data_IF_782438657246
#
_entry.id   IF_782438657246
#
_cell.length_a   1.000
_cell.length_b   1.000
_cell.length_c   1.000
_cell.angle_alpha   90.00
_cell.angle_beta   90.00
_cell.angle_gamma   90.00
#
_symmetry.space_group_name_H-M   'P 1'
#
loop_
_entity.id
_entity.type
_entity.pdbx_description
1 polymer ?
#
# COMPACT_ATOMS: atom_id res chain seq x y z
N UNK A 1 16.75 0.22 9.66
CA UNK A 1 17.71 0.83 8.57
C UNK A 1 16.85 1.89 8.06
N UNK A 2 15.71 1.49 7.31
CA UNK A 2 15.17 2.50 6.59
C UNK A 2 14.32 3.56 7.58
N UNK A 3 14.02 3.05 9.03
CA UNK A 3 13.61 4.14 10.12
C UNK A 3 14.48 4.69 10.44
N UNK A 4 15.84 3.88 10.81
CA UNK A 4 16.93 4.75 11.82
C UNK A 4 17.30 6.27 10.28
N UNK A 5 17.15 5.70 9.42
CA UNK A 5 17.57 6.61 8.23
C UNK A 5 16.77 7.62 8.35
N UNK A 6 15.10 7.79 8.72
CA UNK A 6 14.32 8.44 8.43
C UNK A 6 14.39 9.36 9.81
N UNK A 7 14.65 8.65 10.86
CA UNK A 7 14.74 9.42 12.47
C UNK A 7 15.96 9.94 12.35
N UNK A 8 16.79 9.98 11.73
CA UNK A 8 18.54 10.62 11.35
C UNK A 8 17.90 11.85 10.40
N UNK A 9 17.38 11.93 9.13
CA UNK A 9 16.93 12.68 8.50
C UNK A 9 16.15 13.67 8.45
N UNK A 10 15.23 13.72 9.49
CA UNK A 10 13.47 14.18 9.84
C UNK A 10 13.46 14.04 11.32
N UNK A 11 14.12 14.22 12.14
CA UNK A 11 13.79 13.60 13.44
C UNK A 11 14.28 14.56 14.40
N UNK A 12 13.69 16.25 13.50
CA UNK A 12 14.00 17.39 14.31
C UNK A 12 12.61 17.70 15.42
N UNK A 13 12.85 18.48 16.03
CA UNK A 13 11.80 18.91 17.10
C UNK A 13 11.51 20.25 16.68
N UNK A 14 9.70 20.86 16.94
CA UNK A 14 9.31 21.88 16.88
C UNK A 14 8.93 21.79 14.87
N UNK A 15 8.82 23.10 14.36
CA UNK A 15 8.06 22.83 13.18
C UNK A 15 9.14 22.52 11.92
N UNK A 16 9.71 21.75 11.88
CA UNK A 16 10.70 21.26 11.06
C UNK A 16 10.05 19.06 11.37
N UNK A 17 9.67 19.54 12.45
CA UNK A 17 9.29 17.60 12.53
C UNK A 17 7.74 17.47 12.25
N UNK A 18 6.84 18.88 12.10
CA UNK A 18 5.84 18.80 11.74
C UNK A 18 5.53 18.84 9.95
N UNK A 19 6.66 19.40 9.64
CA UNK A 19 6.26 19.70 8.02
C UNK A 19 6.93 18.25 7.08
N UNK A 20 7.88 17.54 8.42
CA UNK A 20 8.29 16.19 7.71
C UNK A 20 7.51 15.20 7.62
N UNK A 21 6.82 15.16 8.95
CA UNK A 21 5.22 14.27 9.21
C UNK A 21 4.35 14.18 8.08
N UNK A 22 4.14 16.10 7.51
CA UNK A 22 2.78 16.17 6.82
C UNK A 22 3.63 15.26 5.30
N UNK A 23 4.40 16.19 5.31
CA UNK A 23 5.39 15.12 4.05
C UNK A 23 5.52 13.87 3.38
N UNK A 24 5.57 13.17 4.43
CA UNK A 24 5.74 12.11 4.57
C UNK A 24 4.28 11.00 4.52
N UNK A 25 3.30 11.55 5.44
CA UNK A 25 1.74 11.48 5.25
C UNK A 25 1.62 11.66 3.46
N UNK A 26 1.65 12.29 3.15
CA UNK A 26 1.24 12.91 1.78
C UNK A 26 2.18 11.99 0.47
N UNK A 27 3.26 11.64 1.19
CA UNK A 27 4.19 10.56 -0.09
C UNK A 27 3.30 9.39 0.51
N UNK A 28 3.30 8.79 1.22
CA UNK A 28 2.35 7.56 1.81
C UNK A 28 0.92 7.53 1.11
N UNK A 29 0.27 8.59 1.12
CA UNK A 29 -1.24 8.68 0.32
C UNK A 29 -0.68 8.67 -1.09
N UNK A 30 0.10 9.33 -1.54
CA UNK A 30 0.24 9.48 -3.09
C UNK A 30 0.92 7.33 -3.34
N UNK A 31 1.36 6.65 -2.75
CA UNK A 31 1.60 5.77 -2.74
C UNK A 31 0.91 4.36 -2.57
N UNK A 32 0.05 4.92 -1.56
CA UNK A 32 -1.63 4.18 -1.36
C UNK A 32 -2.00 4.16 -2.75
N UNK A 33 -2.44 5.45 -3.42
CA UNK A 33 -3.46 5.91 -4.14
C UNK A 33 -2.98 5.11 -5.52
N UNK A 34 -2.19 4.89 -5.79
CA UNK A 34 -1.04 4.32 -6.73
C UNK A 34 -1.40 2.92 -6.65
N UNK A 35 -0.93 2.14 -4.95
CA UNK A 35 -1.29 0.81 -4.97
C UNK A 35 -2.32 0.24 -5.46
N UNK A 36 -3.48 0.91 -4.81
CA UNK A 36 -4.85 1.03 -4.43
C UNK A 36 -4.97 0.64 -6.25
N UNK A 37 -4.83 1.26 -7.04
CA UNK A 37 -5.52 1.66 -8.47
C UNK A 37 -4.62 0.59 -9.10
N UNK A 38 -3.48 0.26 -9.01
CA UNK A 38 -2.74 -1.12 -9.55
C UNK A 38 -3.27 -2.08 -9.27
N UNK A 39 -3.49 -2.80 -7.81
CA UNK A 39 -4.50 -3.83 -7.50
C UNK A 39 -5.93 -3.64 -8.02
N UNK A 40 -6.67 -2.91 -7.94
CA UNK A 40 -8.03 -2.87 -9.05
C UNK A 40 -7.72 -3.39 -10.66
N UNK A 41 -6.84 -2.66 -10.98
CA UNK A 41 -6.32 -3.21 -12.33
C UNK A 41 -5.75 -4.62 -12.60
N UNK A 42 -5.14 -5.14 -11.66
CA UNK A 42 -5.08 -6.45 -11.60
C UNK A 42 -5.45 -7.62 -11.51
N UNK A 43 -7.14 -7.31 -10.71
CA UNK A 43 -8.21 -7.89 -10.20
C UNK A 43 -8.62 -8.79 -11.90
N UNK A 44 -8.12 -8.70 -13.51
CA UNK A 44 -7.55 -9.19 -13.97
C UNK A 44 -6.66 -10.62 -13.79
N UNK A 45 -6.88 -11.24 -12.43
CA UNK A 45 -5.61 -12.01 -12.29
C UNK A 45 -5.02 -12.84 -13.30
N UNK A 46 -6.55 -13.60 -14.03
CA UNK A 46 -6.06 -14.55 -15.05
C UNK A 46 -4.75 -14.10 -16.06
N UNK A 47 -4.52 -12.59 -16.66
CA UNK A 47 -3.36 -12.69 -17.44
C UNK A 47 -2.16 -12.49 -16.28
N UNK A 48 -1.93 -11.80 -14.98
CA UNK A 48 -0.97 -11.79 -14.13
C UNK A 48 -0.95 -13.53 -13.73
N UNK A 49 -1.66 -14.34 -13.40
CA UNK A 49 -1.49 -15.44 -13.15
C UNK A 49 -0.57 -16.36 -14.25
N UNK A 50 -1.25 -16.38 -15.52
CA UNK A 50 -0.76 -16.63 -16.85
C UNK A 50 0.58 -16.20 -16.64
N UNK A 51 1.00 -14.82 -16.79
CA UNK A 51 2.64 -14.53 -17.30
C UNK A 51 3.19 -14.66 -16.09
N UNK A 52 3.01 -15.03 -14.94
CA UNK A 52 3.88 -15.43 -13.44
C UNK A 52 4.28 -16.80 -13.43
N UNK A 53 2.99 -17.94 -14.82
CA UNK A 53 3.09 -19.24 -14.31
C UNK A 53 4.45 -19.24 -15.55
N UNK A 54 4.15 -18.40 -16.87
CA UNK A 54 4.91 -18.30 -17.82
C UNK A 54 6.05 -18.84 -17.65
N UNK A 55 6.29 -17.25 -16.85
CA UNK A 55 8.08 -16.89 -16.44
C UNK A 55 8.63 -17.83 -15.52
N UNK A 56 7.40 -18.29 -14.23
CA UNK A 56 7.76 -19.71 -13.35
C UNK A 56 7.89 -20.49 -13.94
N UNK A 57 7.57 -21.27 -15.10
CA UNK A 57 7.06 -22.66 -15.66
C UNK A 57 8.77 -22.36 -16.75
N UNK A 58 9.23 -21.23 -17.11
CA UNK A 58 10.51 -21.69 -18.21
C UNK A 58 11.27 -21.28 -17.83
N UNK A 59 11.43 -20.36 -16.29
CA UNK A 59 12.72 -20.55 -15.34
C UNK A 59 13.12 -21.67 -14.61
N UNK A 60 11.92 -22.55 -14.23
CA UNK A 60 11.87 -24.06 -14.04
C UNK A 60 12.30 -25.27 -14.93
N UNK A 61 11.65 -25.23 -15.92
CA UNK A 61 12.12 -25.75 -17.29
C UNK A 61 13.79 -25.36 -17.63
N UNK A 62 14.24 -24.41 -17.58
CA UNK A 62 15.17 -24.14 -18.15
C UNK A 62 16.41 -24.47 -16.96
N UNK A 63 16.22 -24.41 -15.72
CA UNK A 63 16.60 -24.83 -14.69
C UNK A 63 16.80 -26.30 -14.54
N UNK A 64 15.85 -27.13 -14.76
CA UNK A 64 15.78 -28.50 -14.26
C UNK A 64 16.40 -29.15 -16.07
N UNK A 65 16.32 -28.40 -17.36
CA UNK A 65 17.09 -29.08 -18.39
C UNK A 65 18.80 -29.08 -18.53
N UNK A 66 19.29 -28.19 -17.67
CA UNK A 66 20.93 -27.49 -17.17
C UNK A 66 21.08 -28.35 -16.36
N UNK A 67 20.30 -29.18 -15.21
CA UNK A 67 20.86 -29.83 -14.34
C UNK A 67 20.24 -31.37 -15.05
N UNK A 68 19.36 -32.08 -15.88
CA UNK A 68 19.68 -32.94 -17.04
C UNK A 68 21.10 -32.43 -17.97
N UNK A 69 21.22 -32.27 -18.08
CA UNK A 69 22.04 -31.36 -19.18
C UNK A 69 23.86 -32.39 -18.36
N UNK A 70 23.99 -31.89 -16.72
CA UNK A 70 24.52 -32.17 -15.87
C UNK A 70 25.75 -30.55 -15.78
N UNK A 71 25.21 -29.94 -16.28
CA UNK A 71 25.24 -28.23 -15.97
C UNK A 71 24.40 -28.00 -14.53
N UNK A 72 25.36 -27.88 -13.60
CA UNK A 72 25.09 -27.14 -12.41
C UNK A 72 24.23 -26.19 -12.41
N UNK A 73 23.23 -25.89 -11.47
CA UNK A 73 22.14 -24.88 -11.64
C UNK A 73 23.41 -23.62 -11.36
N UNK A 74 23.98 -22.37 -11.97
CA UNK A 74 24.83 -21.98 -12.11
C UNK A 74 24.39 -20.91 -10.96
N UNK A 75 25.66 -20.86 -10.03
CA UNK A 75 25.52 -19.55 -9.42
C UNK A 75 24.68 -18.11 -8.90
N UNK A 76 25.27 -17.95 -9.98
CA UNK A 76 24.41 -16.74 -10.84
C UNK A 76 22.93 -16.56 -11.15
N UNK A 77 22.70 -17.80 -11.25
CA UNK A 77 20.79 -17.88 -11.55
C UNK A 77 20.59 -17.49 -10.34
N UNK A 78 21.05 -18.37 -9.07
CA UNK A 78 20.35 -18.57 -7.60
C UNK A 78 20.59 -17.15 -7.16
N UNK A 79 21.80 -16.70 -7.69
CA UNK A 79 21.80 -14.94 -6.97
C UNK A 79 20.73 -14.00 -7.46
N UNK A 80 20.49 -14.56 -8.50
CA UNK A 80 19.32 -13.12 -9.49
C UNK A 80 17.78 -13.68 -8.85
N UNK A 81 17.73 -14.57 -8.21
CA UNK A 81 16.49 -15.15 -8.32
C UNK A 81 16.65 -14.83 -6.66
N UNK A 82 17.71 -14.60 -5.90
CA UNK A 82 17.47 -14.11 -4.29
C UNK A 82 17.69 -12.76 -4.56
N UNK A 83 18.02 -12.46 -5.26
CA UNK A 83 18.10 -11.08 -5.23
C UNK A 83 16.98 -10.40 -5.51
N UNK A 84 16.43 -11.01 -6.79
CA UNK A 84 14.56 -10.41 -6.72
C UNK A 84 14.03 -10.81 -5.84
N UNK A 85 14.21 -11.84 -5.30
CA UNK A 85 13.19 -12.08 -3.76
C UNK A 85 13.20 -11.17 -2.69
N UNK A 86 14.22 -10.54 -2.83
CA UNK A 86 15.24 -9.98 -1.72
C UNK A 86 14.49 -8.11 -1.89
N UNK A 87 14.82 -7.77 -3.43
CA UNK A 87 13.95 -6.53 -3.55
C UNK A 87 12.34 -6.45 -3.41
N UNK A 88 12.15 -7.76 -3.96
CA UNK A 88 10.51 -7.60 -3.68
C UNK A 88 10.20 -7.73 -1.93
N UNK A 89 10.62 -8.28 -1.10
CA UNK A 89 10.45 -8.29 -0.13
C UNK A 89 10.40 -6.59 0.65
N UNK A 90 11.84 -6.38 0.44
CA UNK A 90 12.67 -4.60 0.78
C UNK A 90 11.59 -3.42 0.73
N UNK A 91 10.82 -3.92 -0.75
CA UNK A 91 10.03 -2.88 -1.45
C UNK A 91 9.19 -2.81 -0.09
N UNK A 92 8.54 -3.89 0.09
CA UNK A 92 7.31 -4.41 1.42
C UNK A 92 7.53 -3.96 2.14
N UNK A 93 8.46 -4.41 3.14
CA UNK A 93 9.24 -4.00 4.14
C UNK A 93 9.49 -2.46 3.92
N UNK A 94 9.74 -1.58 3.07
CA UNK A 94 10.40 -0.36 2.92
C UNK A 94 8.62 0.44 2.95
N UNK A 95 7.73 0.14 2.50
CA UNK A 95 6.27 0.75 2.23
C UNK A 95 5.99 0.54 3.52
N UNK A 96 5.54 -0.53 4.58
CA UNK A 96 5.73 -0.63 5.37
C UNK A 96 6.07 -0.04 6.56
N UNK A 97 7.47 0.32 6.66
CA UNK A 97 7.61 1.42 7.42
C UNK A 97 7.41 2.73 7.32
N UNK A 98 7.32 3.12 5.93
CA UNK A 98 6.95 4.74 5.66
C UNK A 98 5.27 4.74 6.54
N UNK A 99 4.63 3.98 6.56
CA UNK A 99 2.93 3.83 6.46
C UNK A 99 3.07 3.70 7.99
N UNK A 100 4.03 2.91 9.10
CA UNK A 100 3.89 2.96 10.42
C UNK A 100 4.57 4.39 11.00
N UNK A 101 5.47 4.87 9.62
CA UNK A 101 6.22 6.28 10.65
C UNK A 101 4.66 7.17 10.37
N UNK A 102 4.02 7.33 9.40
CA UNK A 102 3.30 8.71 9.13
C UNK A 102 1.96 8.17 10.14
N UNK A 103 1.76 6.60 10.42
CA UNK A 103 0.82 6.64 11.49
C UNK A 103 0.74 7.27 12.99
N UNK A 104 2.17 6.85 13.20
CA UNK A 104 2.81 7.09 14.61
C UNK A 104 2.96 8.49 14.72
N UNK A 105 3.18 9.11 13.87
CA UNK A 105 3.62 11.21 13.68
C UNK A 105 2.27 11.28 13.99
N UNK A 106 1.32 10.55 13.17
CA UNK A 106 -0.55 11.75 13.86
C UNK A 106 -0.65 11.58 14.71
N UNK A 107 -0.68 10.51 15.39
CA UNK A 107 -1.38 9.67 16.40
C UNK A 107 -0.71 10.08 17.74
N UNK A 108 0.86 9.81 17.54
CA UNK A 108 2.00 10.09 18.90
C UNK A 108 1.11 8.71 19.75
N UNK A 109 0.67 7.62 19.24
CA UNK A 109 0.38 6.78 20.26
C UNK A 109 0.89 5.19 20.24
N UNK A 110 2.06 4.98 20.38
CA UNK A 110 3.01 4.02 20.42
C UNK A 110 2.13 2.99 21.06
N UNK A 111 1.63 3.15 21.66
CA UNK A 111 1.10 1.75 22.88
C UNK A 111 -0.15 1.20 21.76
N UNK A 112 -1.14 2.02 21.11
CA UNK A 112 -2.00 1.96 20.60
C UNK A 112 -1.50 1.05 18.96
N UNK A 113 0.03 1.69 18.57
CA UNK A 113 0.49 1.03 17.39
C UNK A 113 1.40 -0.14 17.51
N UNK A 114 1.96 -0.26 18.87
CA UNK A 114 2.33 -2.33 19.61
C UNK A 114 0.98 -2.66 19.43
N UNK A 115 -0.22 -2.05 19.99
CA UNK A 115 -1.41 -3.36 20.34
C UNK A 115 -1.75 -3.91 18.79
N UNK A 116 -2.11 -2.78 18.13
CA UNK A 116 -2.34 -2.86 16.49
C UNK A 116 -1.26 -3.78 15.75
N UNK A 117 -0.03 -3.39 15.64
CA UNK A 117 0.66 -4.32 15.47
C UNK A 117 1.10 -5.71 15.60
N UNK A 118 0.70 -6.13 16.98
CA UNK A 118 0.52 -7.46 17.32
C UNK A 118 -0.85 -8.03 16.99
N UNK A 119 -2.01 -7.43 16.78
CA UNK A 119 -2.95 -7.77 16.10
C UNK A 119 -3.09 -8.16 14.70
N UNK A 120 -2.10 -7.11 14.64
CA UNK A 120 -2.12 -7.61 12.57
C UNK A 120 -1.45 -8.99 12.63
N UNK A 121 0.10 -9.06 13.43
CA UNK A 121 0.44 -10.08 13.30
C UNK A 121 -0.11 -11.44 13.82
N UNK A 122 -1.15 -11.71 14.31
CA UNK A 122 -2.04 -12.66 15.06
C UNK A 122 -2.73 -13.18 13.45
N UNK A 123 -3.25 -12.14 13.16
CA UNK A 123 -4.43 -12.31 12.51
C UNK A 123 -3.67 -12.54 11.03
N UNK A 124 -2.73 -12.22 10.31
CA UNK A 124 -1.71 -12.87 9.36
C UNK A 124 -1.07 -14.01 9.50
N UNK A 125 -0.76 -14.51 11.02
CA UNK A 125 -0.45 -15.89 11.13
C UNK A 125 -1.66 -16.47 11.16
N UNK A 126 -2.84 -16.34 11.56
CA UNK A 126 -4.07 -17.57 11.59
C UNK A 126 -4.14 -17.26 9.85
N UNK A 127 -4.43 -16.48 8.93
CA UNK A 127 -4.25 -16.43 7.67
C UNK A 127 -3.60 -17.39 7.21
N UNK A 128 -1.84 -17.13 7.43
CA UNK A 128 -1.21 -18.14 6.91
C UNK A 128 -1.27 -19.35 7.42
N UNK A 129 -1.54 -19.76 8.41
CA UNK A 129 -2.17 -20.99 9.31
C UNK A 129 -3.46 -21.79 8.44
N UNK A 130 -4.45 -21.05 7.86
CA UNK A 130 -5.89 -21.29 7.67
C UNK A 130 -4.81 -21.92 5.78
N UNK A 131 -4.44 -20.77 4.99
CA UNK A 131 -3.57 -21.56 3.91
C UNK A 131 -2.88 -22.77 3.95
N UNK A 132 -2.30 -22.64 4.57
CA UNK A 132 -1.05 -23.95 4.95
C UNK A 132 -2.09 -25.28 4.76
N UNK A 133 -2.99 -25.07 6.04
CA UNK A 133 -3.76 -26.54 6.50
C UNK A 133 -4.92 -26.68 5.53
N UNK A 134 -5.36 -25.70 5.04
CA UNK A 134 -6.50 -25.80 4.40
C UNK A 134 -6.43 -25.56 2.88
N UNK A 135 -6.62 -26.45 2.06
CA UNK A 135 -6.48 -26.59 0.61
C UNK A 135 -8.19 -25.68 0.16
N UNK A 136 -7.68 -24.18 0.89
CA UNK A 136 -8.82 -23.54 0.22
C UNK A 136 -8.09 -22.28 -0.92
N UNK A 137 -8.75 -22.01 -1.93
CA UNK A 137 -8.29 -21.53 -3.25
C UNK A 137 -8.95 -20.31 -2.29
N UNK A 138 -8.04 -19.00 -2.11
CA UNK A 138 -8.87 -18.05 -1.45
C UNK A 138 -9.09 -17.05 -3.08
N UNK A 139 -9.99 -16.60 -3.21
CA UNK A 139 -10.88 -16.28 -4.19
C UNK A 139 -10.24 -14.98 -4.00
N UNK A 140 -9.25 -14.57 -4.96
CA UNK A 140 -7.75 -13.70 -4.97
C UNK A 140 -8.36 -12.41 -5.51
N UNK A 141 -10.24 -12.37 -6.29
CA UNK A 141 -10.61 -11.22 -6.79
C UNK A 141 -11.21 -10.67 -5.34
N UNK A 142 -12.28 -10.71 -4.77
CA UNK A 142 -12.68 -10.43 -3.39
C UNK A 142 -11.50 -10.00 -2.20
N UNK A 143 -9.96 -11.00 -2.22
CA UNK A 143 -9.13 -10.28 -1.54
C UNK A 143 -8.86 -8.67 -2.08
N UNK A 144 -8.44 -8.72 -3.33
CA UNK A 144 -7.96 -7.72 -3.83
C UNK A 144 -8.26 -6.12 -3.36
N UNK A 145 -9.78 -6.96 -3.71
CA UNK A 145 -11.23 -5.80 -3.95
C UNK A 145 -11.17 -4.96 -2.48
N UNK A 146 -11.29 -6.15 -0.96
CA UNK A 146 -11.23 -5.60 0.50
C UNK A 146 -9.96 -4.65 0.38
N UNK A 147 -8.73 -5.47 -0.01
CA UNK A 147 -7.59 -4.54 0.27
C UNK A 147 -7.27 -2.97 -0.64
N UNK A 148 -7.89 -3.18 -1.81
CA UNK A 148 -7.97 -1.96 -2.17
C UNK A 148 -8.94 -0.91 -1.33
N UNK A 149 -10.22 -1.45 -1.09
CA UNK A 149 -10.49 -0.64 -0.71
C UNK A 149 -10.09 0.33 1.00
N UNK A 150 -9.49 -0.78 1.65
CA UNK A 150 -8.93 -0.42 2.59
C UNK A 150 -7.93 0.70 2.47
N UNK A 151 -6.97 0.76 1.30
CA UNK A 151 -6.33 1.14 0.82
C UNK A 151 -6.75 2.67 0.68
N UNK A 152 -7.95 2.46 0.27
CA UNK A 152 -8.80 3.81 -0.11
C UNK A 152 -9.10 4.92 0.99
N UNK A 153 -9.75 4.01 1.76
CA UNK A 153 -9.71 4.14 2.90
C UNK A 153 -8.46 5.37 3.40
N UNK A 154 -7.29 4.60 3.88
CA UNK A 154 -6.32 5.42 4.72
C UNK A 154 -6.08 6.58 3.13
N UNK A 155 -6.13 6.42 2.42
CA UNK A 155 -5.75 7.68 1.29
C UNK A 155 -6.11 8.75 1.74
N UNK A 156 -7.57 8.71 2.19
CA UNK A 156 -8.38 9.89 2.12
C UNK A 156 -8.44 10.19 3.64
N UNK A 157 -7.63 9.79 4.79
CA UNK A 157 -7.34 9.57 5.99
C UNK A 157 -5.91 10.08 6.10
N UNK A 158 -4.83 9.96 5.15
CA UNK A 158 -3.87 10.69 5.24
C UNK A 158 -3.85 12.13 4.06
N UNK A 159 -4.63 12.04 3.32
CA UNK A 159 -4.83 13.37 2.98
C UNK A 159 -5.16 14.43 3.95
N UNK A 160 -6.39 13.82 4.79
CA UNK A 160 -6.55 14.99 6.06
C UNK A 160 -5.19 15.50 6.90
N UNK A 161 -4.46 14.41 7.80
CA UNK A 161 -3.51 14.46 8.61
C UNK A 161 -2.57 14.82 7.85
N UNK A 162 -1.93 14.61 6.60
CA UNK A 162 -0.89 15.29 6.33
C UNK A 162 -0.52 16.72 5.98
N UNK A 163 -1.89 17.04 5.39
CA UNK A 163 -2.37 18.10 5.62
C UNK A 163 -2.40 19.71 6.35
N UNK A 164 -3.00 18.71 8.08
CA UNK A 164 -2.50 19.25 8.90
C UNK A 164 -1.45 19.59 9.90
N UNK A 165 -0.78 18.17 9.57
CA UNK A 165 0.34 18.25 9.83
C UNK A 165 1.24 19.74 9.33
N UNK A 166 1.13 19.61 8.05
CA UNK A 166 1.75 21.08 6.83
C UNK A 166 1.31 22.30 7.95
N UNK A 167 0.07 22.25 8.59
CA UNK A 167 -0.69 23.40 8.49
C UNK A 167 0.14 24.12 10.64
N UNK A 168 0.26 22.72 11.21
CA UNK A 168 0.81 22.78 12.37
C UNK A 168 2.15 23.63 12.71
N UNK A 169 3.14 22.61 11.06
CA UNK A 169 4.39 23.20 10.70
C UNK A 169 4.74 24.89 10.56
N UNK A 170 3.20 25.50 10.36
CA UNK A 170 3.35 26.58 9.84
C UNK A 170 3.76 26.99 7.95
N UNK A 171 3.84 25.62 7.39
CA UNK A 171 4.23 26.01 6.05
C UNK A 171 2.59 26.06 5.15
N UNK A 172 1.71 26.34 5.46
CA UNK A 172 0.21 26.16 5.16
C UNK A 172 -0.53 26.97 6.14
N UNK A 173 -1.16 27.88 5.66
CA UNK A 173 -2.33 28.79 6.24
C UNK A 173 -3.84 28.16 6.26
N UNK A 174 -3.80 27.89 7.83
CA UNK A 174 -5.05 26.97 7.90
C UNK A 174 -6.13 28.00 8.69
N UNK A 175 -7.54 27.73 7.75
CA UNK A 175 -8.35 28.11 7.65
C UNK A 175 -9.71 27.51 8.75
N UNK A 176 -9.53 27.85 10.11
CA UNK A 176 -10.23 26.77 11.11
C UNK A 176 -11.75 27.14 10.76
N UNK A 177 -12.58 25.95 10.84
CA UNK A 177 -13.90 25.90 10.88
C UNK A 177 -14.65 25.12 12.04
N UNK A 178 -15.39 26.25 12.80
CA UNK A 178 -15.82 26.03 14.34
C UNK A 178 -16.98 25.21 14.37
N UNK A 179 -17.34 24.26 13.26
CA UNK A 179 -18.84 23.54 12.93
C UNK A 179 -18.09 21.97 12.80
N UNK A 180 -16.52 21.32 12.71
CA UNK A 180 -16.40 20.81 12.37
C UNK A 180 -15.60 19.87 13.81
N UNK A 181 -15.84 18.33 14.41
CA UNK A 181 -15.30 18.03 15.57
C UNK A 181 -13.51 17.59 14.49
N UNK A 182 -12.91 17.68 15.59
CA UNK A 182 -11.05 16.90 15.49
C UNK A 182 -11.44 15.54 15.46
N UNK A 183 -11.36 14.53 14.81
CA UNK A 183 -10.87 13.08 14.74
C UNK A 183 -10.18 13.17 14.21
N UNK A 184 -8.58 12.00 15.14
CA UNK A 184 -7.78 11.93 14.35
C UNK A 184 -7.41 10.80 13.62
N UNK A 185 -8.56 9.54 14.03
CA UNK A 185 -8.75 8.57 13.67
C UNK A 185 -9.09 8.17 11.99
N UNK A 186 -9.76 9.36 11.81
CA UNK A 186 -10.42 9.68 10.06
C UNK A 186 -9.48 10.27 9.63
N UNK A 187 -9.01 11.15 10.25
CA UNK A 187 -7.92 12.21 9.66
C UNK A 187 -8.85 13.52 9.44
N UNK A 188 -10.18 13.94 9.97
CA UNK A 188 -10.40 14.40 10.70
C UNK A 188 -10.52 15.99 11.40
N UNK A 189 -9.68 17.04 10.42
CA UNK A 189 -9.87 18.12 11.38
C UNK A 189 -10.44 19.08 10.84
N UNK A 190 -10.67 20.55 11.69
CA UNK A 190 -11.71 21.67 10.89
C UNK A 190 -11.14 22.81 10.69
N UNK A 191 -10.21 22.12 9.28
CA UNK A 191 -9.52 23.77 8.70
C UNK A 191 -10.54 22.68 7.15
N UNK A 192 -10.37 24.21 6.40
CA UNK A 192 -10.81 23.83 5.79
C UNK A 192 -9.99 23.35 4.11
N UNK A 193 -8.83 23.65 4.23
CA UNK A 193 -7.93 23.09 3.27
C UNK A 193 -8.02 21.52 3.41
N UNK A 194 -7.97 20.88 5.28
CA UNK A 194 -7.72 19.40 5.16
C UNK A 194 -9.11 18.84 4.81
N UNK A 195 -10.32 19.20 4.89
CA UNK A 195 -11.61 18.75 4.09
C UNK A 195 -11.42 18.95 2.54
N UNK A 196 -11.26 19.73 2.23
CA UNK A 196 -10.62 20.34 0.97
C UNK A 196 -9.79 18.96 -0.07
N UNK A 197 -8.48 18.74 1.00
CA UNK A 197 -7.72 17.54 0.61
C UNK A 197 -8.57 15.98 0.46
N UNK A 198 -9.14 15.79 1.74
CA UNK A 198 -10.34 14.85 1.70
C UNK A 198 -10.95 14.95 0.71
N UNK A 199 -11.84 15.44 0.38
CA UNK A 199 -12.73 15.72 -0.55
C UNK A 199 -11.84 15.23 -2.01
N UNK A 200 -10.71 16.23 -2.33
CA UNK A 200 -10.26 15.82 -3.47
C UNK A 200 -9.52 14.42 -3.62
N UNK A 201 -8.86 13.89 -2.42
CA UNK A 201 -8.25 12.40 -2.09
C UNK A 201 -9.48 11.90 -2.71
N UNK A 202 -10.86 11.99 -1.98
CA UNK A 202 -12.10 10.73 -2.24
C UNK A 202 -12.61 10.70 -3.53
N UNK A 203 -12.70 12.10 -4.08
CA UNK A 203 -12.82 12.03 -6.04
C UNK A 203 -12.12 11.57 -6.28
N UNK A 204 -10.52 11.38 -6.22
CA UNK A 204 -9.84 10.74 -7.28
C UNK A 204 -9.56 9.08 -6.99
N UNK A 205 -10.15 8.77 -5.72
CA UNK A 205 -9.97 7.61 -5.70
C UNK A 205 -11.29 7.00 -6.44
N UNK A 206 -12.21 7.80 -5.91
CA UNK A 206 -14.05 7.14 -6.51
C UNK A 206 -13.88 7.39 -8.52
N UNK A 207 -13.36 8.12 -9.11
CA UNK A 207 -12.78 8.08 -9.97
C UNK A 207 -11.76 7.08 -10.63
N UNK A 208 -10.65 6.49 -9.90
CA UNK A 208 -10.22 5.45 -10.21
C UNK A 208 -10.88 4.20 -10.10
N UNK A 209 -11.57 3.74 -9.25
CA UNK A 209 -12.52 2.69 -9.03
C UNK A 209 -13.88 2.66 -9.89
N UNK A 210 -14.10 3.85 -10.60
CA UNK A 210 -15.30 3.62 -11.53
C UNK A 210 -14.35 3.73 -13.17
N UNK A 211 -13.26 4.29 -12.93
CA UNK A 211 -12.46 3.34 -13.82
C UNK A 211 -12.47 2.12 -14.57
N UNK A 212 -11.40 1.49 -12.85
CA UNK A 212 -10.93 0.47 -13.06
C UNK A 212 -12.36 -1.01 -13.43
N UNK A 213 -13.93 -0.15 -12.70
CA UNK A 213 -14.78 -1.46 -13.09
C UNK A 213 -15.27 -1.26 -14.48
N UNK A 214 -15.31 -0.12 -15.02
CA UNK A 214 -15.72 0.46 -16.52
C UNK A 214 -14.78 -0.67 -17.33
N UNK A 215 -13.64 -0.40 -17.11
CA UNK A 215 -12.52 -1.46 -18.42
C UNK A 215 -13.29 -2.91 -18.01
N UNK A 216 -13.03 -3.09 -16.32
CA UNK A 216 -13.66 -4.66 -16.36
C UNK A 216 -14.83 -5.14 -16.87
N UNK A 217 -15.60 -4.07 -17.42
CA UNK A 217 -16.96 -4.72 -17.52
C UNK A 217 -16.84 -4.53 -19.27
N UNK A 218 -16.03 -3.95 -19.94
CA UNK A 218 -16.06 -3.64 -21.68
C UNK A 218 -14.92 -4.64 -21.82
N UNK A 219 -13.96 -5.90 -20.84
CA UNK A 219 -13.53 -7.15 -21.26
C UNK A 219 -14.60 -8.08 -21.08
N UNK A 220 -15.40 -7.57 -20.46
CA UNK A 220 -16.34 -9.20 -20.11
C UNK A 220 -17.83 -9.19 -21.05
N UNK A 221 -17.74 -8.05 -21.67
CA UNK A 221 -18.29 -8.31 -23.09
C UNK A 221 -18.21 -9.20 -24.47
N UNK A 222 -18.24 -10.29 -24.59
CA UNK A 222 -17.19 -10.81 -25.80
C UNK A 222 -18.39 -9.69 -26.85
N UNK A 223 -17.40 -9.37 -28.00
CA UNK A 223 -17.65 -8.74 -28.66
C UNK A 223 -18.75 -10.05 -29.76
N UNK A 224 -19.94 -10.08 -29.68
CA UNK A 224 -20.80 -10.68 -30.58
C UNK A 224 -21.85 -9.79 -32.19
N UNK A 225 -20.07 -9.33 -32.35
CA UNK A 225 -20.82 -8.93 -34.06
C UNK A 225 -19.40 -9.57 -34.06
N UNK A 226 -20.43 -11.05 -35.16
CA UNK A 226 -19.98 -11.74 -36.45
C UNK A 226 -21.22 -11.84 -37.07
#
# INVERSE_FOLDING_TARGET
LVAVLFTFLFGGSGPVQEISEGVCALIAMLMLLWTSNWMLNKSSVEAWNRYIRTKTESAVADAQNKVAAGEGVGLGMVVSLAMLSFLAVFREGAETVIFYESIYSMNRDAQGMWIGGIAAGVVLLVIFLVLRFTSVKIPIGPFFLVTSILMAVLVVIFAGGGIHALIEGGLIDGHYLSSVPTNDWIGLYPYVECLAAQAIAAIAVLALFAVGFARKRKLRTPDNRK
#
